data_IF_471347592052
#
_entry.id   IF_471347592052
#
_cell.length_a   1.000
_cell.length_b   1.000
_cell.length_c   1.000
_cell.angle_alpha   90.00
_cell.angle_beta   90.00
_cell.angle_gamma   90.00
#
_symmetry.space_group_name_H-M   'P 1'
#
loop_
_entity.id
_entity.type
_entity.pdbx_description
1 polymer ?
#
# COMPACT_ATOMS: atom_id res chain seq x y z
N UNK A 1 13.10 -81.90 2.15
CA UNK A 1 13.24 -81.01 1.04
C UNK A 1 12.19 -79.88 0.60
N UNK A 2 10.89 -80.17 0.88
CA UNK A 2 9.93 -78.75 0.92
C UNK A 2 10.49 -77.67 1.58
N UNK A 3 10.97 -77.76 2.76
CA UNK A 3 11.18 -76.59 3.65
C UNK A 3 12.38 -75.63 3.17
N UNK A 4 13.43 -76.40 2.34
CA UNK A 4 14.43 -75.54 1.80
C UNK A 4 14.30 -74.87 0.33
N UNK A 5 13.39 -75.39 -0.46
CA UNK A 5 12.47 -74.77 -1.86
C UNK A 5 11.80 -73.44 -1.02
N UNK A 6 11.26 -73.85 -0.17
CA UNK A 6 10.36 -72.35 0.09
C UNK A 6 11.04 -71.31 0.61
N UNK A 7 11.86 -71.58 1.27
CA UNK A 7 13.16 -70.52 1.95
C UNK A 7 14.21 -69.79 0.81
N UNK A 8 14.26 -70.81 -0.58
CA UNK A 8 15.21 -70.00 -1.23
C UNK A 8 13.93 -69.28 -2.39
N UNK A 9 12.71 -69.71 -2.05
CA UNK A 9 11.64 -69.19 -3.45
C UNK A 9 11.42 -67.90 -2.42
N UNK A 10 10.88 -67.96 -1.61
CA UNK A 10 10.71 -66.51 -0.52
C UNK A 10 12.30 -65.37 -0.16
N UNK A 11 13.39 -66.13 -0.32
CA UNK A 11 14.53 -65.28 -0.05
C UNK A 11 14.59 -64.59 -1.66
N UNK A 12 14.59 -64.76 -2.70
CA UNK A 12 14.23 -64.60 -3.80
C UNK A 12 13.67 -63.48 -4.49
N UNK A 13 12.07 -63.68 -3.70
CA UNK A 13 11.00 -63.05 -3.92
C UNK A 13 11.46 -61.48 -3.13
N UNK A 14 11.93 -61.30 -1.96
CA UNK A 14 12.47 -60.52 -0.60
C UNK A 14 13.56 -59.47 -1.44
N UNK A 15 14.26 -60.43 -2.24
CA UNK A 15 15.34 -59.55 -3.43
C UNK A 15 15.14 -58.61 -4.01
N UNK A 16 14.35 -59.05 -4.95
CA UNK A 16 13.46 -58.66 -6.15
C UNK A 16 12.45 -57.77 -5.85
N UNK A 17 11.79 -57.71 -4.78
CA UNK A 17 10.79 -56.78 -3.57
C UNK A 17 11.83 -55.41 -3.68
N UNK A 18 13.21 -55.40 -3.09
CA UNK A 18 14.43 -54.53 -2.49
C UNK A 18 14.57 -53.64 -3.83
N UNK A 19 15.13 -54.73 -4.86
CA UNK A 19 15.72 -53.78 -6.15
C UNK A 19 14.71 -53.21 -6.83
N UNK A 20 13.43 -53.11 -6.71
CA UNK A 20 11.89 -52.15 -6.96
C UNK A 20 11.90 -51.41 -7.05
N UNK A 21 12.40 -51.08 -5.55
CA UNK A 21 11.94 -50.16 -4.40
C UNK A 21 13.16 -48.85 -4.79
N UNK A 22 14.34 -49.44 -5.06
CA UNK A 22 15.25 -47.82 -5.62
C UNK A 22 14.79 -47.62 -7.34
N UNK A 23 14.14 -47.89 -8.09
CA UNK A 23 13.76 -47.34 -9.44
C UNK A 23 12.61 -46.19 -9.08
N UNK A 24 12.29 -46.04 -7.44
CA UNK A 24 11.11 -45.05 -7.92
C UNK A 24 11.72 -43.53 -7.31
N UNK A 25 13.80 -43.75 -6.98
CA UNK A 25 13.86 -42.20 -6.98
C UNK A 25 14.65 -41.88 -7.67
N UNK A 26 14.27 -41.34 -8.55
CA UNK A 26 14.37 -40.97 -9.87
C UNK A 26 14.62 -39.33 -9.52
N UNK A 27 16.14 -38.94 -9.84
CA UNK A 27 16.38 -37.26 -9.68
C UNK A 27 15.39 -36.60 -10.07
N UNK A 28 13.99 -36.06 -9.34
CA UNK A 28 13.49 -35.10 -10.24
C UNK A 28 14.38 -34.12 -10.11
N UNK A 29 14.53 -33.26 -11.63
CA UNK A 29 15.21 -32.20 -11.84
C UNK A 29 14.73 -31.54 -11.32
N UNK A 30 15.09 -30.71 -10.27
CA UNK A 30 14.57 -29.67 -9.47
C UNK A 30 14.65 -28.46 -10.07
N UNK A 31 13.01 -28.48 -10.61
CA UNK A 31 12.75 -27.11 -11.60
C UNK A 31 13.41 -26.13 -10.86
N UNK A 32 14.24 -25.65 -11.99
CA UNK A 32 14.77 -23.69 -11.91
C UNK A 32 13.64 -22.79 -11.17
N UNK A 33 13.51 -22.31 -9.69
CA UNK A 33 12.83 -22.03 -9.31
C UNK A 33 12.45 -20.48 -10.79
N UNK A 34 11.11 -20.87 -10.89
CA UNK A 34 10.49 -19.72 -11.97
C UNK A 34 10.71 -18.19 -10.94
N UNK A 35 11.64 -17.82 -11.94
CA UNK A 35 11.50 -16.22 -11.01
C UNK A 35 10.36 -15.51 -11.39
N UNK A 36 9.41 -15.37 -11.00
CA UNK A 36 8.30 -14.93 -11.41
C UNK A 36 8.53 -13.47 -10.81
N UNK A 37 8.95 -12.62 -10.25
CA UNK A 37 9.08 -11.22 -9.99
C UNK A 37 10.51 -10.76 -9.90
N UNK A 38 11.42 -10.20 -11.15
CA UNK A 38 12.31 -9.66 -10.88
C UNK A 38 12.36 -8.12 -10.03
N UNK A 39 13.38 -8.48 -9.40
CA UNK A 39 13.75 -7.26 -8.17
C UNK A 39 13.94 -6.13 -9.10
N UNK A 40 13.51 -4.62 -8.76
CA UNK A 40 14.53 -3.83 -9.17
C UNK A 40 14.70 -2.75 -8.23
N UNK A 41 15.95 -2.78 -7.97
CA UNK A 41 17.04 -2.18 -6.98
C UNK A 41 16.91 -0.50 -7.46
N UNK A 42 17.12 -0.06 -8.31
CA UNK A 42 17.12 1.41 -8.87
C UNK A 42 16.17 2.27 -7.87
N UNK A 43 15.38 1.73 -7.37
CA UNK A 43 14.31 2.58 -6.48
C UNK A 43 14.38 2.05 -5.21
N UNK A 44 15.01 1.57 -4.56
CA UNK A 44 15.46 1.12 -3.41
C UNK A 44 14.30 -0.24 -3.36
N UNK A 45 14.32 -0.69 -1.70
CA UNK A 45 13.64 -1.78 -1.43
C UNK A 45 11.81 -1.96 -1.93
N UNK A 46 11.30 -2.77 -2.15
CA UNK A 46 10.06 -3.63 -2.24
C UNK A 46 9.86 -3.07 -3.55
N UNK A 47 10.50 -2.73 -4.61
CA UNK A 47 10.47 -2.47 -6.09
C UNK A 47 10.81 -3.35 -6.91
N UNK A 48 9.44 -4.08 -8.09
CA UNK A 48 9.64 -5.19 -9.20
C UNK A 48 9.58 -4.54 -10.21
N UNK A 49 10.34 -5.41 -11.30
CA UNK A 49 9.39 -5.35 -12.47
C UNK A 49 8.13 -5.47 -13.20
N UNK A 50 7.55 -5.09 -13.75
CA UNK A 50 6.31 -5.47 -14.20
C UNK A 50 6.71 -6.07 -15.27
N UNK A 51 6.55 -7.56 -15.60
CA UNK A 51 6.95 -8.75 -16.88
C UNK A 51 6.87 -7.27 -17.97
N UNK A 52 7.22 -7.67 -19.04
CA UNK A 52 7.30 -7.59 -20.14
C UNK A 52 7.66 -5.82 -20.18
N UNK A 53 8.05 -5.30 -19.80
CA UNK A 53 7.88 -3.65 -19.10
C UNK A 53 9.52 -3.47 -18.65
N UNK A 54 10.08 -2.34 -18.66
CA UNK A 54 10.68 -1.34 -17.83
C UNK A 54 10.36 -0.74 -16.89
N UNK A 55 9.34 -0.76 -16.21
CA UNK A 55 8.43 0.26 -15.28
C UNK A 55 8.51 -0.98 -13.47
N UNK A 56 9.10 0.03 -13.11
CA UNK A 56 9.47 -0.19 -11.70
C UNK A 56 8.24 -0.03 -10.95
N UNK A 57 7.32 -1.22 -10.48
CA UNK A 57 6.68 -0.93 -9.67
C UNK A 57 6.18 -1.59 -7.79
N UNK A 58 6.30 -0.41 -6.81
CA UNK A 58 6.17 -1.29 -5.71
C UNK A 58 4.73 -1.11 -4.90
N UNK A 59 4.39 -1.98 -4.23
CA UNK A 59 2.75 -2.22 -3.70
C UNK A 59 3.05 -2.05 -2.70
N UNK A 60 2.47 -0.87 -1.79
CA UNK A 60 2.50 -1.49 -0.03
C UNK A 60 1.25 -1.04 0.40
N UNK A 61 1.58 -0.68 1.63
CA UNK A 61 -0.12 0.00 2.12
C UNK A 61 -0.23 -0.32 3.81
N UNK A 62 -0.99 -0.01 4.60
CA UNK A 62 -1.63 -0.26 5.84
C UNK A 62 -2.65 -0.77 6.22
N UNK A 63 -3.04 -1.68 7.37
CA UNK A 63 -4.11 -1.91 8.29
C UNK A 63 -4.37 -0.88 9.11
N UNK A 64 -5.08 -0.57 10.01
CA UNK A 64 -5.47 0.50 11.03
C UNK A 64 -6.91 0.36 10.99
N UNK A 65 -7.15 0.05 12.77
CA UNK A 65 -8.39 -0.46 13.55
C UNK A 65 -8.11 0.93 14.63
N UNK A 66 -8.89 1.71 14.68
CA UNK A 66 -9.62 3.04 15.98
C UNK A 66 -10.65 2.55 16.91
N UNK A 67 -10.74 3.40 18.25
CA UNK A 67 -11.49 2.89 18.69
C UNK A 67 -11.69 3.93 19.28
N UNK A 68 -12.45 4.98 19.35
CA UNK A 68 -12.96 6.74 19.95
C UNK A 68 -13.45 6.11 21.12
N UNK A 69 -13.45 7.37 21.77
CA UNK A 69 -14.53 7.92 23.02
C UNK A 69 -14.61 9.48 23.04
N UNK A 70 -15.35 9.91 23.30
CA UNK A 70 -15.73 11.00 22.91
C UNK A 70 -16.94 11.53 23.75
N UNK A 71 -16.86 12.39 24.46
CA UNK A 71 -18.12 13.42 25.40
C UNK A 71 -19.02 13.35 24.17
N UNK A 72 -20.12 13.27 24.57
CA UNK A 72 -21.24 13.13 23.64
C UNK A 72 -21.87 14.91 24.30
N UNK A 73 -21.78 15.52 22.86
CA UNK A 73 -22.72 17.01 22.96
C UNK A 73 -23.90 16.71 23.05
N UNK A 74 -24.47 15.89 22.36
CA UNK A 74 -26.31 15.80 22.29
C UNK A 74 -26.46 14.57 22.98
N UNK A 75 -27.75 14.15 23.53
CA UNK A 75 -28.28 12.95 23.87
C UNK A 75 -28.46 11.78 22.93
N UNK A 76 -28.57 12.58 21.56
CA UNK A 76 -28.71 11.31 20.39
C UNK A 76 -27.62 10.73 19.89
N UNK A 77 -26.58 11.35 20.51
CA UNK A 77 -25.22 10.77 20.09
C UNK A 77 -24.26 9.96 20.44
N UNK A 78 -23.69 8.50 20.15
CA UNK A 78 -23.01 7.58 20.53
C UNK A 78 -21.95 8.01 20.77
N UNK A 79 -21.23 8.31 22.28
CA UNK A 79 -20.17 8.92 22.78
C UNK A 79 -18.86 7.86 22.59
N UNK A 80 -19.15 6.78 21.60
CA UNK A 80 -18.17 5.60 21.07
C UNK A 80 -18.33 4.92 19.94
N UNK A 81 -16.86 5.31 19.30
CA UNK A 81 -16.97 5.09 17.69
C UNK A 81 -15.83 3.80 17.36
N UNK A 82 -16.24 2.95 16.44
CA UNK A 82 -15.27 2.42 15.40
C UNK A 82 -14.69 2.57 14.24
N UNK A 83 -13.50 2.91 13.85
CA UNK A 83 -12.87 2.72 12.55
C UNK A 83 -11.75 1.77 12.36
N UNK A 84 -12.66 0.92 10.88
CA UNK A 84 -11.41 0.40 10.51
C UNK A 84 -10.75 0.84 9.11
N UNK A 85 -10.03 0.83 8.60
CA UNK A 85 -9.14 1.68 7.52
C UNK A 85 -7.91 1.13 6.67
N UNK A 86 -7.97 0.47 5.60
CA UNK A 86 -7.49 -0.19 4.12
C UNK A 86 -7.14 1.09 4.29
N UNK A 87 -5.47 1.12 3.72
CA UNK A 87 -4.83 1.58 2.42
C UNK A 87 -4.30 1.29 1.63
N UNK A 88 -4.32 1.31 0.23
CA UNK A 88 -3.02 0.71 -0.69
C UNK A 88 -2.46 1.93 -1.48
N UNK A 89 -1.23 1.65 -1.75
CA UNK A 89 -0.18 2.92 -2.40
C UNK A 89 0.45 1.61 -3.95
N UNK A 90 0.28 2.47 -4.70
CA UNK A 90 1.04 2.01 -6.12
C UNK A 90 1.70 3.41 -6.22
N UNK A 91 3.46 2.93 -6.86
CA UNK A 91 4.60 3.15 -6.95
C UNK A 91 4.94 3.03 -7.95
N UNK A 92 4.88 3.63 -9.31
CA UNK A 92 5.40 3.59 -10.33
C UNK A 92 6.20 3.82 -11.00
N UNK A 93 7.45 3.37 -11.85
CA UNK A 93 8.51 4.16 -11.94
C UNK A 93 9.36 3.70 -12.76
N UNK A 94 9.31 4.80 -14.41
CA UNK A 94 10.10 4.15 -15.45
C UNK A 94 11.23 4.98 -15.76
N UNK A 95 12.54 4.86 -15.82
CA UNK A 95 13.65 5.47 -16.50
C UNK A 95 13.55 5.82 -18.03
N UNK A 96 13.82 7.14 -17.73
CA UNK A 96 13.06 7.54 -19.10
C UNK A 96 15.18 8.35 -19.67
N UNK A 97 15.52 8.43 -20.99
CA UNK A 97 16.14 9.52 -21.04
C UNK A 97 16.82 11.17 -20.49
N UNK A 98 14.97 11.47 -19.85
CA UNK A 98 14.96 12.96 -19.49
C UNK A 98 15.15 12.63 -18.10
N UNK A 99 15.28 11.45 -17.62
CA UNK A 99 14.73 11.29 -15.89
C UNK A 99 13.96 10.34 -15.63
N UNK A 100 13.25 10.10 -14.56
CA UNK A 100 12.63 9.26 -13.93
C UNK A 100 11.23 9.83 -14.34
N UNK A 101 10.32 9.24 -14.72
CA UNK A 101 8.61 9.08 -14.95
C UNK A 101 8.30 8.47 -13.70
N UNK A 102 7.64 8.82 -12.56
CA UNK A 102 6.59 8.42 -11.66
C UNK A 102 5.42 8.65 -11.87
N UNK A 103 4.35 7.43 -11.80
CA UNK A 103 3.17 7.68 -10.82
C UNK A 103 2.64 6.92 -9.71
N UNK A 104 2.54 7.60 -8.73
CA UNK A 104 1.70 7.27 -7.65
C UNK A 104 0.37 7.39 -7.60
N UNK A 105 -0.34 6.73 -6.87
CA UNK A 105 -1.63 6.58 -6.27
C UNK A 105 -1.35 6.00 -4.68
N UNK A 106 -2.82 6.36 -4.00
CA UNK A 106 -2.95 6.22 -2.74
C UNK A 106 -4.36 5.85 -2.55
N UNK A 107 -4.74 5.30 -2.38
CA UNK A 107 -6.42 5.18 -1.78
C UNK A 107 -6.72 4.38 -0.55
N UNK A 108 -7.50 4.95 0.36
CA UNK A 108 -7.70 4.80 1.59
C UNK A 108 -9.26 4.52 1.38
N UNK A 109 -9.51 3.30 2.06
CA UNK A 109 -10.85 2.60 2.58
C UNK A 109 -11.44 2.66 3.66
N UNK A 110 -11.97 3.40 4.35
CA UNK A 110 -12.80 3.37 5.88
C UNK A 110 -13.96 2.84 6.01
N UNK A 111 -14.31 2.12 7.03
CA UNK A 111 -15.84 1.66 7.57
C UNK A 111 -15.59 2.62 9.01
N UNK A 112 -16.50 3.12 8.95
CA UNK A 112 -17.27 3.83 10.71
C UNK A 112 -18.15 3.59 11.10
N UNK A 113 -18.50 3.83 12.37
CA UNK A 113 -19.51 3.71 13.79
C UNK A 113 -19.86 4.48 14.50
N UNK A 114 -20.45 4.94 14.80
CA UNK A 114 -20.86 5.98 16.37
C UNK A 114 -19.91 6.98 15.26
N UNK A 115 -19.74 8.64 16.67
CA UNK A 115 -19.13 9.27 16.24
C UNK A 115 -17.47 9.13 16.57
N UNK A 116 -17.34 9.31 15.42
CA UNK A 116 -15.68 9.66 14.82
C UNK A 116 -14.85 10.77 14.98
N UNK A 117 -14.31 11.66 15.59
CA UNK A 117 -13.56 12.47 15.80
C UNK A 117 -12.13 12.73 15.34
N UNK A 118 -11.83 11.87 14.28
CA UNK A 118 -10.60 11.84 14.08
C UNK A 118 -9.65 12.61 12.65
N UNK A 119 -8.49 13.12 12.78
CA UNK A 119 -8.18 13.86 11.74
C UNK A 119 -8.28 14.05 10.81
N UNK A 120 -7.78 13.04 9.83
CA UNK A 120 -7.97 12.86 8.37
C UNK A 120 -9.51 13.06 7.43
N UNK A 121 -10.46 12.24 8.82
CA UNK A 121 -12.17 12.88 7.62
C UNK A 121 -11.92 13.99 7.97
N UNK A 122 -11.80 14.96 8.93
CA UNK A 122 -12.44 16.43 9.48
C UNK A 122 -11.10 17.34 8.34
N UNK A 123 -10.08 17.15 7.81
CA UNK A 123 -9.05 17.62 7.26
C UNK A 123 -9.58 17.71 5.85
N UNK A 124 -10.51 17.00 5.47
CA UNK A 124 -10.77 16.83 4.07
C UNK A 124 -12.54 17.14 4.24
N UNK A 125 -13.01 18.00 5.37
CA UNK A 125 -13.91 19.07 4.92
C UNK A 125 -15.04 18.51 4.78
N UNK A 126 -15.12 17.20 4.66
CA UNK A 126 -16.15 16.17 5.07
C UNK A 126 -17.13 15.84 6.08
N UNK A 127 -18.37 16.58 6.18
CA UNK A 127 -18.85 17.10 7.77
C UNK A 127 -19.70 15.21 8.32
N UNK A 128 -20.05 14.96 7.10
CA UNK A 128 -20.91 13.52 6.96
C UNK A 128 -19.91 12.70 7.48
N UNK A 129 -18.27 12.52 7.55
CA UNK A 129 -17.44 11.66 7.39
C UNK A 129 -16.80 11.74 9.05
N UNK A 130 -17.36 12.97 10.12
CA UNK A 130 -17.03 13.08 11.14
C UNK A 130 -17.91 12.03 12.65
N UNK A 131 -18.97 11.63 11.83
CA UNK A 131 -20.19 11.30 12.20
C UNK A 131 -20.27 9.96 12.39
N UNK A 132 -19.46 9.33 11.58
CA UNK A 132 -19.25 7.40 11.41
C UNK A 132 -20.38 7.17 11.16
N UNK A 133 -21.51 7.41 10.61
CA UNK A 133 -23.00 7.47 10.36
C UNK A 133 -23.29 8.29 9.58
N UNK A 134 -24.16 7.73 8.82
CA UNK A 134 -25.16 8.11 7.58
C UNK A 134 -26.44 8.83 8.49
N UNK A 135 -27.28 9.21 7.65
CA UNK A 135 -28.64 10.09 7.89
C UNK A 135 -29.69 8.99 9.13
N UNK A 136 -29.42 7.71 8.67
CA UNK A 136 -30.15 6.81 8.98
C UNK A 136 -29.45 5.98 10.07
N UNK A 137 -28.47 6.32 10.15
CA UNK A 137 -27.87 5.37 11.57
C UNK A 137 -26.66 4.18 11.23
N UNK A 138 -26.27 4.40 9.89
CA UNK A 138 -26.08 3.60 9.72
C UNK A 138 -24.64 3.47 9.24
N UNK A 139 -23.90 2.37 9.14
CA UNK A 139 -22.14 2.54 9.38
C UNK A 139 -21.87 2.89 8.00
N UNK A 140 -21.03 4.28 8.09
CA UNK A 140 -20.25 4.82 6.76
C UNK A 140 -19.30 3.46 6.35
N UNK A 141 -19.36 3.26 5.07
CA UNK A 141 -18.27 3.26 3.59
C UNK A 141 -17.76 4.45 3.03
N UNK A 142 -16.19 4.73 3.45
CA UNK A 142 -15.59 6.21 2.66
C UNK A 142 -14.41 5.62 1.63
N UNK A 143 -14.27 5.87 0.86
CA UNK A 143 -13.11 5.37 -0.17
C UNK A 143 -12.77 6.66 -0.59
N UNK A 144 -11.56 7.21 -0.36
CA UNK A 144 -11.04 8.23 -0.27
C UNK A 144 -9.41 8.30 -1.64
N UNK A 145 -9.83 8.89 -2.87
CA UNK A 145 -8.48 9.59 -3.58
C UNK A 145 -7.49 10.06 -2.43
N UNK A 146 -6.69 9.56 -1.96
CA UNK A 146 -5.52 10.40 -1.03
C UNK A 146 -4.95 11.00 -1.77
N UNK A 147 -4.34 10.46 -2.82
CA UNK A 147 -3.14 10.90 -3.91
C UNK A 147 -3.10 10.21 -5.04
N UNK A 148 -3.08 11.00 -6.21
CA UNK A 148 -2.74 10.70 -7.91
C UNK A 148 -1.94 11.39 -8.42
N UNK A 149 -0.84 11.10 -8.57
CA UNK A 149 -0.06 12.58 -9.64
C UNK A 149 1.18 11.40 -10.37
N UNK A 150 1.52 12.19 -11.09
CA UNK A 150 2.99 12.35 -12.02
C UNK A 150 3.76 12.97 -11.34
N UNK A 151 5.01 12.85 -11.64
CA UNK A 151 6.17 13.35 -11.51
C UNK A 151 7.01 13.04 -12.46
N UNK A 152 7.33 14.32 -13.40
CA UNK A 152 8.67 14.05 -14.79
C UNK A 152 9.10 15.41 -15.02
N UNK A 153 11.10 15.55 -14.82
CA UNK A 153 11.28 16.02 -15.67
C UNK A 153 11.40 17.74 -14.48
N UNK A 154 11.01 17.62 -13.16
CA UNK A 154 10.35 18.56 -11.83
C UNK A 154 9.23 19.24 -12.19
N UNK A 155 8.63 18.71 -12.64
CA UNK A 155 6.35 18.73 -13.04
C UNK A 155 6.51 17.92 -12.27
N UNK A 156 5.11 18.30 -11.23
CA UNK A 156 4.32 17.80 -10.83
C UNK A 156 2.66 18.11 -10.70
N UNK A 157 1.82 17.06 -11.31
CA UNK A 157 0.36 17.01 -11.57
C UNK A 157 -0.62 16.16 -11.61
N UNK A 158 -1.44 16.30 -10.99
CA UNK A 158 -2.17 15.91 -10.12
C UNK A 158 -2.53 16.10 -8.74
N UNK A 159 -2.88 15.17 -7.96
CA UNK A 159 -3.60 15.08 -6.26
C UNK A 159 -2.75 14.85 -5.74
N UNK A 160 -1.65 15.72 -5.06
CA UNK A 160 -0.62 15.38 -4.23
C UNK A 160 -0.44 16.14 -3.18
N UNK A 161 0.23 16.09 -1.65
CA UNK A 161 0.29 17.29 -0.87
C UNK A 161 0.81 18.72 -1.54
N UNK A 162 -0.22 19.70 -0.98
CA UNK A 162 0.17 20.78 -1.07
C UNK A 162 1.68 21.22 -0.85
N UNK A 163 2.08 22.00 -1.99
CA UNK A 163 3.58 22.70 -1.35
C UNK A 163 3.78 23.27 -0.29
N UNK A 164 2.90 24.22 0.03
CA UNK A 164 2.79 25.27 1.06
C UNK A 164 2.42 24.22 2.20
N UNK A 165 1.99 22.54 2.65
CA UNK A 165 1.92 22.36 3.78
C UNK A 165 3.72 21.52 3.84
N UNK A 166 4.77 22.17 4.09
CA UNK A 166 6.16 22.07 4.90
C UNK A 166 6.37 21.58 5.94
N UNK A 167 5.32 21.57 7.07
CA UNK A 167 5.58 20.83 8.30
C UNK A 167 4.94 19.90 8.43
N UNK A 168 5.43 18.74 9.02
CA UNK A 168 5.14 17.10 8.94
C UNK A 168 4.61 16.64 10.08
N UNK A 169 4.08 17.81 10.60
CA UNK A 169 2.90 17.73 11.87
C UNK A 169 2.13 18.99 11.86
N UNK A 170 0.75 18.89 12.48
CA UNK A 170 0.01 19.91 12.52
C UNK A 170 -0.06 21.16 13.81
N UNK A 171 0.05 22.15 13.10
CA UNK A 171 0.65 23.27 14.18
C UNK A 171 -0.96 23.71 13.99
N UNK A 172 -2.20 23.18 13.70
CA UNK A 172 -3.56 23.55 13.30
C UNK A 172 -3.97 23.26 14.96
N UNK A 173 -3.27 22.44 16.01
CA UNK A 173 -3.60 22.13 16.95
C UNK A 173 -3.63 23.32 18.12
N UNK A 174 -2.73 24.14 17.80
CA UNK A 174 -3.50 25.50 18.39
C UNK A 174 -4.01 26.91 18.07
N UNK A 175 -4.62 26.47 16.96
CA UNK A 175 -5.61 27.39 16.64
C UNK A 175 -5.01 28.27 15.44
N UNK A 176 -3.70 28.41 15.78
CA UNK A 176 -2.87 29.26 14.41
C UNK A 176 -2.98 28.42 13.26
N UNK A 177 -4.07 28.74 12.53
CA UNK A 177 -4.35 28.37 11.04
C UNK A 177 -2.99 28.99 10.18
N UNK A 178 -1.87 28.40 10.62
CA UNK A 178 -0.68 28.62 9.61
C UNK A 178 -1.41 28.24 8.28
N UNK A 179 -0.80 28.25 6.97
CA UNK A 179 -1.41 27.77 5.59
C UNK A 179 -0.56 26.63 5.24
N UNK A 180 0.13 25.77 6.54
CA UNK A 180 0.94 24.47 6.28
C UNK A 180 0.06 23.59 6.69
N UNK A 181 -1.27 23.63 6.61
CA UNK A 181 -2.07 22.17 7.18
C UNK A 181 -3.17 22.36 6.18
N UNK A 182 -2.37 21.97 4.94
CA UNK A 182 -3.69 21.33 4.11
C UNK A 182 -3.29 20.39 3.54
N UNK A 183 -4.55 19.75 3.36
CA UNK A 183 -5.08 18.26 2.61
C UNK A 183 -4.04 18.14 1.34
N UNK A 184 -3.87 16.97 1.32
CA UNK A 184 -3.94 16.68 -0.66
C UNK A 184 -4.91 17.31 -1.43
N UNK A 185 -4.32 18.10 -2.29
CA UNK A 185 -5.22 19.01 -3.00
C UNK A 185 -5.01 18.48 -4.74
N UNK A 186 -5.50 19.09 -5.68
CA UNK A 186 -4.94 19.12 -6.66
C UNK A 186 -4.16 20.37 -7.36
N UNK A 187 -3.08 20.04 -8.33
CA UNK A 187 -1.80 20.68 -8.33
C UNK A 187 -1.13 20.62 -9.68
N UNK A 188 -0.30 21.96 -9.88
CA UNK A 188 0.59 21.31 -10.88
C UNK A 188 1.35 22.26 -10.44
N UNK A 189 2.78 21.64 -10.25
CA UNK A 189 3.71 22.02 -9.86
C UNK A 189 5.13 22.27 -10.62
N UNK A 190 5.78 23.18 -10.61
CA UNK A 190 7.32 22.57 -10.95
C UNK A 190 8.21 23.45 -10.18
N UNK A 191 8.79 22.11 -9.80
CA UNK A 191 10.24 22.03 -8.80
C UNK A 191 12.28 22.27 -9.38
N UNK A 192 12.52 23.58 -9.60
CA UNK A 192 14.10 23.72 -9.92
C UNK A 192 14.78 23.09 -8.49
N UNK A 193 16.29 22.68 -8.95
CA UNK A 193 16.86 22.29 -8.50
C UNK A 193 18.15 23.08 -8.76
N UNK A 194 18.70 24.01 -7.89
CA UNK A 194 19.96 24.72 -8.12
C UNK A 194 21.26 23.94 -7.38
N UNK A 195 21.35 22.61 -7.30
CA UNK A 195 22.45 22.18 -6.46
C UNK A 195 22.82 22.77 -5.16
N UNK A 196 23.57 22.02 -4.36
CA UNK A 196 24.06 22.58 -2.97
C UNK A 196 23.07 21.93 -1.66
N UNK A 197 21.82 21.79 -2.43
CA UNK A 197 20.43 21.34 -1.52
C UNK A 197 19.25 22.36 -1.15
N UNK A 198 19.94 23.49 -2.42
CA UNK A 198 18.71 24.65 -2.77
C UNK A 198 17.73 23.75 -4.14
N UNK A 199 16.43 24.00 -3.57
CA UNK A 199 15.52 23.79 -4.44
C UNK A 199 14.18 25.19 -4.10
N UNK A 200 13.90 25.15 -5.35
CA UNK A 200 12.96 26.52 -5.24
C UNK A 200 11.19 25.56 -6.10
N UNK A 201 9.94 25.86 -5.58
CA UNK A 201 8.91 25.32 -6.77
C UNK A 201 8.09 26.76 -6.48
N UNK A 202 7.08 26.27 -7.58
CA UNK A 202 6.28 26.87 -8.17
C UNK A 202 5.25 26.13 -8.01
N UNK A 203 3.96 26.29 -7.51
CA UNK A 203 2.93 25.57 -7.19
C UNK A 203 1.27 26.73 -7.76
N UNK A 204 0.63 25.97 -8.57
CA UNK A 204 -1.21 25.96 -9.15
C UNK A 204 -1.59 25.00 -8.11
N UNK A 205 -2.20 25.45 -7.30
CA UNK A 205 -3.24 24.64 -6.45
C UNK A 205 -4.73 24.84 -6.32
N UNK A 206 -5.66 23.78 -6.56
CA UNK A 206 -6.93 24.48 -6.01
C UNK A 206 -7.10 24.13 -4.30
N UNK A 207 -7.72 25.01 -4.17
CA UNK A 207 -8.12 25.59 -2.86
C UNK A 207 -8.87 25.01 -2.05
#
# INVERSE_FOLDING_TARGET
>A
MKLVKSLLLGSAAGLAAVAGAQAADLPVRKAAPVEYVRVCSAYGVGFFYIPGTDTCLRVSGRARFEYNVASARQFSQSPTGFRSQGRINLDARTQTAYGTLRAFVRYEISRRTGQFHSGTAIRQGNAEAATGVDFFGQAQHQIVLDKAFIQFAGVTAGRATSFFDFYANDLGWFGIGGGSDRASTNLLAYTASFGSGWSATLSLEDP
#
